data_IF_472631958035
#
_entry.id   IF_472631958035
#
_cell.length_a   1.000
_cell.length_b   1.000
_cell.length_c   1.000
_cell.angle_alpha   90.00
_cell.angle_beta   90.00
_cell.angle_gamma   90.00
#
_symmetry.space_group_name_H-M   'P 1'
#
loop_
_entity.id
_entity.type
_entity.pdbx_description
1 polymer ?
#
# COMPACT_ATOMS: atom_id res chain seq x y z
N UNK A 1 54.15 -2.08 37.04
CA UNK A 1 54.44 -2.70 38.56
C UNK A 1 53.95 -2.21 39.58
N UNK A 2 52.83 -2.79 40.10
CA UNK A 2 51.77 -1.84 40.89
C UNK A 2 52.13 -0.98 42.21
N UNK A 3 50.66 -0.38 42.66
CA UNK A 3 49.59 -0.75 43.34
C UNK A 3 48.54 0.32 43.60
N UNK A 4 47.81 0.51 43.23
CA UNK A 4 46.77 -0.16 44.42
C UNK A 4 46.28 1.58 45.07
N UNK A 5 44.89 1.98 45.04
CA UNK A 5 44.34 2.27 45.86
C UNK A 5 42.48 1.89 45.62
N UNK A 6 41.95 1.44 46.47
CA UNK A 6 40.87 1.14 46.56
C UNK A 6 40.17 2.06 47.53
N UNK A 7 39.27 2.65 47.28
CA UNK A 7 37.93 3.11 48.12
C UNK A 7 36.81 2.36 47.83
N UNK A 8 35.88 1.72 48.79
CA UNK A 8 34.90 1.18 48.41
C UNK A 8 34.04 1.50 50.09
N UNK A 9 32.71 1.97 50.19
CA UNK A 9 32.13 2.28 51.33
C UNK A 9 30.70 2.30 50.65
N UNK A 10 29.43 1.15 50.55
CA UNK A 10 28.94 0.89 51.12
C UNK A 10 27.78 1.52 51.67
N UNK A 11 26.57 1.37 51.00
CA UNK A 11 25.51 1.48 52.60
C UNK A 11 24.19 0.81 51.53
N UNK A 12 23.71 -0.35 52.25
CA UNK A 12 22.69 -1.36 52.19
C UNK A 12 21.64 -0.38 52.86
N UNK A 13 20.40 -0.12 52.44
CA UNK A 13 19.35 -0.83 51.89
C UNK A 13 18.32 -1.66 53.41
N UNK A 14 17.03 -1.09 53.31
CA UNK A 14 16.06 -1.53 53.91
C UNK A 14 14.91 -1.20 53.78
N UNK A 15 14.13 -1.05 52.47
CA UNK A 15 12.62 -2.21 52.57
C UNK A 15 11.35 -1.76 53.73
N UNK A 16 10.50 -1.07 52.61
CA UNK A 16 9.26 -1.31 52.93
C UNK A 16 8.46 -1.76 51.68
N UNK A 17 7.53 -3.02 51.92
CA UNK A 17 6.84 -3.75 50.64
C UNK A 17 5.36 -2.94 50.83
N UNK A 18 4.50 -2.39 49.65
CA UNK A 18 3.55 -2.46 50.02
C UNK A 18 2.97 -3.15 48.29
N UNK A 19 2.41 -4.58 47.95
CA UNK A 19 2.24 -5.23 46.81
C UNK A 19 0.38 -4.72 46.41
N UNK A 20 0.46 -4.26 45.15
CA UNK A 20 -0.66 -5.07 44.27
C UNK A 20 -0.33 -5.42 43.21
N UNK A 21 -0.46 -6.19 42.55
CA UNK A 21 -0.27 -6.68 41.43
C UNK A 21 -1.78 -5.96 40.26
N UNK A 22 -1.51 -5.92 39.01
CA UNK A 22 -2.50 -6.18 37.88
C UNK A 22 -1.62 -5.59 36.81
N UNK A 23 -1.69 -6.83 35.72
CA UNK A 23 -2.07 -6.04 34.40
C UNK A 23 -0.81 -5.73 33.09
N UNK A 24 0.24 -6.23 32.84
CA UNK A 24 0.32 -6.36 31.35
C UNK A 24 0.92 -5.15 30.89
N UNK A 25 2.16 -5.53 30.53
CA UNK A 25 2.59 -5.23 28.75
C UNK A 25 3.33 -3.89 28.54
N UNK A 26 4.70 -3.74 28.56
CA UNK A 26 5.80 -3.47 27.76
C UNK A 26 5.44 -2.56 26.49
N UNK A 27 5.76 -1.41 26.57
CA UNK A 27 6.16 -0.45 25.92
C UNK A 27 6.87 -1.11 24.50
N UNK A 28 6.00 -0.75 23.54
CA UNK A 28 6.83 -0.82 22.66
C UNK A 28 6.56 0.31 21.51
N UNK A 29 7.80 1.25 21.69
CA UNK A 29 7.96 2.42 20.89
C UNK A 29 7.72 2.16 19.27
N UNK A 30 6.58 2.33 18.96
CA UNK A 30 6.66 2.22 17.61
C UNK A 30 7.13 4.14 16.93
N UNK A 31 8.42 3.39 16.00
CA UNK A 31 9.36 4.96 15.00
C UNK A 31 7.51 5.66 14.78
N UNK A 32 7.69 7.32 15.25
CA UNK A 32 7.30 8.00 14.67
C UNK A 32 7.75 8.38 13.09
N UNK A 33 7.92 7.95 12.29
CA UNK A 33 8.15 8.37 10.70
C UNK A 33 7.61 9.59 10.61
N UNK A 34 8.33 10.32 10.93
CA UNK A 34 8.18 12.11 10.32
C UNK A 34 7.07 12.34 9.51
N UNK A 35 5.84 12.76 9.84
CA UNK A 35 5.61 13.60 9.31
C UNK A 35 6.08 14.70 8.95
N UNK A 36 7.32 14.90 7.74
CA UNK A 36 7.53 16.31 7.29
C UNK A 36 6.69 17.24 7.38
N UNK A 37 6.69 18.61 8.36
CA UNK A 37 6.05 19.89 8.24
C UNK A 37 5.81 20.01 6.84
N UNK A 38 4.64 19.40 6.06
CA UNK A 38 3.79 19.89 4.94
C UNK A 38 2.93 21.12 5.48
N UNK A 39 3.52 22.02 5.24
CA UNK A 39 2.72 23.49 5.97
C UNK A 39 2.13 23.44 4.74
N UNK A 40 0.78 22.53 4.70
CA UNK A 40 -0.52 22.69 3.84
C UNK A 40 -1.16 24.25 4.56
N UNK A 41 -1.46 25.17 3.48
CA UNK A 41 -2.38 26.21 3.13
C UNK A 41 -3.01 26.22 2.59
N UNK A 42 -4.13 25.76 3.14
CA UNK A 42 -5.92 26.21 2.72
C UNK A 42 -5.83 27.21 2.24
N UNK A 43 -7.08 27.35 0.62
CA UNK A 43 -7.61 28.61 0.63
C UNK A 43 -8.52 29.08 1.36
N UNK A 44 -9.59 28.52 2.42
CA UNK A 44 -9.99 28.55 3.13
C UNK A 44 -9.90 28.16 4.56
N UNK A 45 -10.28 28.18 5.78
CA UNK A 45 -10.49 27.41 7.14
C UNK A 45 -11.71 28.27 7.45
N UNK A 46 -12.85 26.82 8.04
CA UNK A 46 -14.07 27.18 8.94
C UNK A 46 -14.13 26.55 10.24
N UNK A 47 -13.84 27.18 11.14
CA UNK A 47 -13.10 26.63 12.26
C UNK A 47 -14.62 25.74 13.02
N UNK A 48 -15.29 25.84 12.92
CA UNK A 48 -16.80 25.27 13.05
C UNK A 48 -17.84 24.89 11.90
N UNK A 49 -17.73 23.67 11.38
CA UNK A 49 -18.83 23.72 10.43
C UNK A 49 -20.31 23.69 10.42
N UNK A 50 -20.76 23.16 11.79
CA UNK A 50 -22.33 23.24 12.36
C UNK A 50 -22.70 24.95 12.49
N UNK A 51 -21.83 25.77 13.07
CA UNK A 51 -22.15 27.39 13.16
C UNK A 51 -21.70 27.78 12.15
N UNK A 52 -20.88 27.62 10.79
CA UNK A 52 -20.55 28.49 10.20
C UNK A 52 -21.31 28.05 8.45
N UNK A 53 -22.22 27.17 8.82
CA UNK A 53 -23.07 26.26 7.58
C UNK A 53 -23.10 27.18 6.57
N UNK A 54 -24.27 28.35 6.90
CA UNK A 54 -24.80 29.29 6.03
C UNK A 54 -23.68 29.73 5.08
N UNK A 55 -22.78 30.44 5.80
CA UNK A 55 -21.29 30.86 5.00
C UNK A 55 -20.59 30.03 4.36
N UNK A 56 -20.46 28.77 4.64
CA UNK A 56 -20.12 27.51 3.83
C UNK A 56 -20.32 27.47 2.38
N UNK A 57 -21.81 27.36 2.27
CA UNK A 57 -22.68 27.61 1.47
C UNK A 57 -22.77 28.93 0.74
N UNK A 58 -22.61 29.81 1.32
CA UNK A 58 -22.72 31.36 0.08
C UNK A 58 -21.20 31.17 -0.41
N UNK A 59 -20.62 30.93 0.44
CA UNK A 59 -18.65 31.38 -0.23
C UNK A 59 -18.62 30.21 -1.49
N UNK A 60 -18.80 29.06 -1.34
CA UNK A 60 -18.88 28.30 -2.04
C UNK A 60 -19.64 27.68 -3.17
N UNK A 61 -20.59 28.59 -3.28
CA UNK A 61 -21.46 28.98 -4.43
C UNK A 61 -20.92 29.03 -5.88
N UNK A 62 -21.23 27.77 -6.47
CA UNK A 62 -21.01 27.76 -7.72
C UNK A 62 -19.04 27.16 -8.04
N UNK A 63 -18.42 27.42 -7.02
CA UNK A 63 -16.91 26.89 -7.21
C UNK A 63 -16.54 25.56 -6.93
N UNK A 64 -16.03 25.33 -7.71
CA UNK A 64 -15.33 24.09 -7.77
C UNK A 64 -13.60 23.71 -7.40
N UNK A 65 -13.49 22.69 -6.49
CA UNK A 65 -12.66 22.16 -5.65
C UNK A 65 -12.38 21.12 -4.74
N UNK A 66 -11.59 21.19 -4.23
CA UNK A 66 -10.94 20.16 -3.01
C UNK A 66 -11.09 20.67 -1.86
N UNK A 67 -11.79 19.66 -0.97
CA UNK A 67 -11.89 20.16 0.43
C UNK A 67 -11.24 18.94 1.68
N UNK A 68 -11.40 19.11 2.77
CA UNK A 68 -10.83 18.89 3.60
C UNK A 68 -11.40 19.15 5.11
N UNK A 69 -12.25 17.70 5.67
CA UNK A 69 -12.60 17.88 7.13
C UNK A 69 -11.97 17.49 7.94
N UNK A 70 -11.93 17.72 9.13
CA UNK A 70 -10.71 17.08 10.20
C UNK A 70 -11.89 17.19 11.62
N UNK A 71 -11.81 16.43 12.02
CA UNK A 71 -12.34 16.05 13.42
C UNK A 71 -11.48 16.30 14.57
N UNK A 72 -11.71 17.45 15.23
CA UNK A 72 -11.37 17.89 16.07
C UNK A 72 -11.18 16.71 17.39
N UNK A 73 -11.72 16.44 17.74
CA UNK A 73 -11.60 14.94 19.03
C UNK A 73 -10.05 14.15 18.48
N UNK A 74 -10.10 13.74 17.27
CA UNK A 74 -9.42 12.65 17.06
C UNK A 74 -8.22 12.96 15.57
N UNK A 75 -8.13 14.39 15.46
CA UNK A 75 -7.50 14.78 14.03
C UNK A 75 -7.63 13.56 13.12
N UNK A 76 -8.51 12.81 12.65
CA UNK A 76 -8.77 12.50 11.48
C UNK A 76 -9.56 12.97 10.66
N UNK A 77 -9.02 13.05 9.40
CA UNK A 77 -9.25 13.30 8.33
C UNK A 77 -10.27 13.06 6.93
N UNK A 78 -11.00 13.46 5.97
CA UNK A 78 -11.25 13.08 5.00
C UNK A 78 -11.13 14.23 4.09
N UNK A 79 -11.01 13.87 2.88
CA UNK A 79 -10.56 14.74 1.49
C UNK A 79 -11.86 14.33 0.92
N UNK A 80 -12.27 15.28 -0.02
CA UNK A 80 -13.44 15.02 -0.79
C UNK A 80 -13.55 16.51 -2.32
N UNK A 81 -14.07 16.01 -3.21
CA UNK A 81 -14.01 17.21 -4.31
C UNK A 81 -15.36 17.29 -4.94
N UNK A 82 -15.31 18.58 -5.03
CA UNK A 82 -17.03 18.50 -6.00
C UNK A 82 -17.00 19.66 -7.01
N UNK A 83 -17.69 19.54 -8.17
CA UNK A 83 -18.09 20.86 -8.79
C UNK A 83 -18.44 21.84 -8.72
N UNK A 84 -19.50 21.32 -8.01
CA UNK A 84 -20.10 22.83 -7.08
C UNK A 84 -20.28 22.34 -5.90
N UNK A 85 -19.04 23.35 -4.82
CA UNK A 85 -18.95 22.56 -3.64
C UNK A 85 -19.95 22.87 -2.65
N UNK A 86 -20.70 24.21 -2.96
CA UNK A 86 -21.77 24.84 -1.97
C UNK A 86 -23.03 23.10 -2.28
N UNK A 87 -23.34 22.64 -3.32
CA UNK A 87 -24.08 21.52 -3.52
C UNK A 87 -23.36 20.42 -2.74
N UNK A 88 -22.11 19.91 -3.02
CA UNK A 88 -21.61 19.03 -2.32
C UNK A 88 -21.53 19.22 -1.18
N UNK A 89 -21.18 20.03 -0.22
CA UNK A 89 -20.94 20.55 1.14
C UNK A 89 -22.11 20.57 1.74
N UNK A 90 -23.15 20.39 1.26
CA UNK A 90 -25.03 20.84 1.41
C UNK A 90 -25.36 19.19 2.57
N UNK A 91 -24.73 18.62 1.08
CA UNK A 91 -24.99 16.73 1.66
C UNK A 91 -24.98 16.17 2.83
N UNK A 92 -23.40 16.91 3.15
CA UNK A 92 -23.01 16.33 5.10
C UNK A 92 -23.85 17.39 6.20
N UNK A 93 -24.63 18.49 5.94
CA UNK A 93 -25.21 18.95 6.79
C UNK A 93 -26.93 18.31 6.86
N UNK A 94 -27.42 17.28 6.30
CA UNK A 94 -28.52 16.84 6.16
C UNK A 94 -28.60 15.42 6.78
N UNK A 95 -29.01 14.84 8.40
CA UNK A 95 -28.66 14.06 9.09
C UNK A 95 -29.90 12.93 8.03
N UNK A 96 -30.66 13.49 7.35
CA UNK A 96 -31.91 12.91 6.42
C UNK A 96 -30.54 11.96 5.34
N UNK A 97 -30.17 12.84 4.63
CA UNK A 97 -29.14 12.59 3.61
C UNK A 97 -28.10 11.39 4.36
N UNK A 98 -27.50 11.35 4.87
CA UNK A 98 -26.45 10.90 5.37
C UNK A 98 -26.86 9.69 5.79
N UNK A 99 -28.22 9.15 6.65
CA UNK A 99 -28.40 8.14 6.83
C UNK A 99 -28.83 7.70 5.35
N UNK A 100 -29.47 8.25 4.71
CA UNK A 100 -30.56 7.68 3.06
C UNK A 100 -29.40 7.16 2.17
N UNK A 101 -28.08 7.74 2.53
CA UNK A 101 -26.68 7.16 1.72
C UNK A 101 -25.83 6.02 2.64
N UNK A 102 -26.58 6.07 3.48
CA UNK A 102 -25.29 4.78 4.38
C UNK A 102 -26.23 3.44 4.32
N UNK A 103 -27.30 3.91 3.97
CA UNK A 103 -28.53 2.18 3.33
C UNK A 103 -27.87 1.83 2.12
N UNK A 104 -27.10 2.70 1.35
CA UNK A 104 -27.30 2.51 -0.22
C UNK A 104 -25.65 2.29 -0.27
N UNK A 105 -24.44 2.19 1.03
CA UNK A 105 -23.16 1.99 1.15
C UNK A 105 -22.53 2.81 1.90
N UNK A 106 -21.24 2.27 2.33
CA UNK A 106 -20.73 2.34 3.25
C UNK A 106 -19.49 3.45 2.96
N UNK A 107 -19.84 4.78 3.96
CA UNK A 107 -18.60 5.85 4.01
C UNK A 107 -18.65 6.48 5.28
N UNK A 108 -17.08 6.66 5.31
CA UNK A 108 -16.78 6.29 7.17
C UNK A 108 -16.86 8.00 7.27
N UNK A 109 -16.55 8.69 6.45
CA UNK A 109 -17.10 10.31 6.85
C UNK A 109 -18.61 10.48 7.04
N UNK A 110 -19.23 10.13 6.64
CA UNK A 110 -21.20 10.26 6.65
C UNK A 110 -21.05 9.79 8.58
N UNK A 111 -20.33 8.30 8.66
CA UNK A 111 -20.30 7.88 9.84
C UNK A 111 -20.11 8.44 11.29
N UNK A 112 -18.81 9.67 11.01
CA UNK A 112 -17.97 10.00 11.40
C UNK A 112 -18.93 11.05 12.16
N UNK A 113 -19.39 12.25 10.97
CA UNK A 113 -20.48 13.49 10.84
C UNK A 113 -21.39 13.03 12.15
N UNK A 114 -22.14 11.76 11.83
CA UNK A 114 -23.47 11.35 12.42
C UNK A 114 -22.76 10.80 14.26
N UNK A 115 -21.91 10.44 14.14
CA UNK A 115 -21.03 10.18 15.35
C UNK A 115 -20.70 11.14 16.18
N UNK A 116 -19.96 11.87 15.95
CA UNK A 116 -19.00 13.00 16.53
C UNK A 116 -19.65 14.73 17.00
N UNK A 117 -21.14 14.56 16.05
CA UNK A 117 -21.99 16.06 15.70
C UNK A 117 -21.08 16.62 14.45
N UNK A 118 -21.59 17.94 13.95
CA UNK A 118 -20.99 18.88 13.07
C UNK A 118 -20.53 19.69 13.37
N UNK A 119 -20.27 19.82 14.86
CA UNK A 119 -19.59 21.31 15.61
C UNK A 119 -18.15 20.84 15.93
N UNK A 120 -18.01 19.06 15.76
CA UNK A 120 -16.61 18.59 16.33
C UNK A 120 -15.85 18.70 14.68
N UNK A 121 -16.02 19.58 13.63
CA UNK A 121 -15.20 19.26 12.58
C UNK A 121 -15.17 20.78 12.19
N UNK A 122 -13.85 20.72 11.70
CA UNK A 122 -13.27 22.02 10.66
C UNK A 122 -13.67 21.44 8.92
N UNK A 123 -13.99 22.46 8.60
CA UNK A 123 -13.60 22.23 7.16
C UNK A 123 -12.57 23.36 6.31
N UNK A 124 -12.48 22.75 5.56
CA UNK A 124 -11.01 23.43 4.94
C UNK A 124 -11.21 23.09 3.32
N UNK A 125 -11.35 24.44 2.78
CA UNK A 125 -10.82 24.21 1.18
C UNK A 125 -9.52 24.62 1.07
N UNK A 126 -9.06 23.27 0.44
CA UNK A 126 -7.96 23.29 0.51
C UNK A 126 -7.37 23.77 -0.97
N UNK A 127 -8.27 23.78 -2.32
CA UNK A 127 -7.63 24.23 -3.37
C UNK A 127 -9.22 24.68 -4.30
N UNK A 128 -9.38 25.83 -4.78
CA UNK A 128 -10.08 25.63 -5.83
C UNK A 128 -9.64 25.24 -7.42
N UNK A 129 -10.01 24.35 -8.03
CA UNK A 129 -9.82 24.26 -9.05
C UNK A 129 -10.97 23.83 -10.31
N UNK A 130 -10.43 23.86 -11.36
CA UNK A 130 -11.85 23.15 -12.58
C UNK A 130 -12.00 22.10 -12.69
N UNK A 131 -12.64 21.46 -13.24
CA UNK A 131 -13.84 20.24 -13.71
C UNK A 131 -12.76 19.21 -13.42
N UNK A 132 -11.66 19.04 -14.68
CA UNK A 132 -11.44 18.57 -15.54
C UNK A 132 -10.15 17.53 -14.15
N UNK A 133 -9.78 18.37 -13.45
CA UNK A 133 -9.02 19.00 -12.41
C UNK A 133 -9.11 17.98 -11.42
N UNK A 134 -10.41 18.13 -11.01
CA UNK A 134 -10.81 17.52 -9.92
C UNK A 134 -10.44 16.07 -9.09
N UNK A 135 -10.33 15.19 -10.23
CA UNK A 135 -9.96 13.95 -9.49
C UNK A 135 -8.39 13.66 -9.17
N UNK A 136 -7.70 14.68 -10.17
CA UNK A 136 -6.44 14.59 -10.30
C UNK A 136 -5.71 15.45 -8.84
N UNK A 137 -6.42 16.21 -8.60
CA UNK A 137 -6.42 16.78 -7.02
C UNK A 137 -6.39 16.09 -5.80
N UNK A 138 -7.88 15.47 -5.69
CA UNK A 138 -8.46 15.32 -4.95
C UNK A 138 -7.34 13.45 -4.85
N UNK A 139 -7.09 13.01 -5.66
CA UNK A 139 -6.20 12.22 -5.64
C UNK A 139 -4.65 12.56 -4.99
N UNK A 140 -4.11 13.37 -5.19
CA UNK A 140 -2.98 13.99 -4.99
C UNK A 140 -3.22 13.94 -3.10
N UNK A 141 -4.03 14.78 -3.01
CA UNK A 141 -4.41 15.51 -1.55
C UNK A 141 -4.41 14.03 -0.90
N UNK A 142 -5.51 13.24 -1.28
CA UNK A 142 -5.47 11.95 -0.68
C UNK A 142 -4.08 11.07 -0.75
N UNK A 143 -3.19 11.11 -1.05
CA UNK A 143 -1.80 10.56 -1.09
C UNK A 143 -0.61 11.51 -0.43
N UNK A 144 -0.80 12.61 -0.49
CA UNK A 144 -0.24 13.45 0.54
C UNK A 144 -0.52 13.17 1.82
N UNK A 145 -1.66 13.08 2.01
CA UNK A 145 -2.36 13.25 3.51
C UNK A 145 -2.82 11.91 4.14
N UNK A 146 -2.61 11.16 3.60
CA UNK A 146 -3.34 10.30 3.89
C UNK A 146 -4.77 9.84 4.98
N UNK A 147 -5.84 10.32 4.63
CA UNK A 147 -7.00 10.71 4.90
C UNK A 147 -7.66 9.26 5.73
N UNK A 148 -7.74 9.13 6.98
CA UNK A 148 -8.61 7.92 7.70
C UNK A 148 -9.42 7.59 7.29
N UNK A 149 -10.56 8.55 6.77
CA UNK A 149 -12.34 8.27 6.89
C UNK A 149 -12.29 8.41 5.27
N UNK A 150 -11.28 8.55 4.10
CA UNK A 150 -11.29 7.59 2.63
C UNK A 150 -10.90 6.04 2.73
N UNK A 151 -11.72 5.38 2.06
CA UNK A 151 -12.05 4.24 1.98
C UNK A 151 -10.76 3.69 0.61
N UNK A 152 -11.24 4.56 -0.27
CA UNK A 152 -10.23 4.69 -1.31
C UNK A 152 -9.26 5.83 -1.54
N UNK A 153 -8.31 4.77 -2.29
CA UNK A 153 -6.74 5.60 -2.22
C UNK A 153 -6.64 6.00 -3.11
N UNK A 154 -7.44 6.22 -4.16
CA UNK A 154 -7.84 7.08 -5.48
C UNK A 154 -8.82 7.74 -5.47
N UNK A 155 -8.88 8.72 -6.07
CA UNK A 155 -10.31 10.00 -6.33
C UNK A 155 -11.21 8.33 -7.74
N UNK A 156 -12.38 8.60 -7.35
CA UNK A 156 -13.13 7.99 -8.24
C UNK A 156 -13.16 6.40 -8.60
N UNK A 157 -11.92 5.64 -8.08
CA UNK A 157 -11.13 4.44 -8.49
C UNK A 157 -11.50 3.46 -7.53
N UNK A 158 -12.42 2.95 -7.96
CA UNK A 158 -12.57 1.56 -7.08
C UNK A 158 -12.14 0.16 -7.09
N UNK A 159 -10.96 0.44 -7.97
CA UNK A 159 -9.70 -0.28 -8.36
C UNK A 159 -9.53 -1.51 -7.21
N UNK A 160 -9.63 -2.42 -7.30
CA UNK A 160 -8.45 -2.98 -5.83
C UNK A 160 -9.59 -2.73 -4.59
N UNK A 161 -10.26 -2.01 -4.67
CA UNK A 161 -11.26 -2.26 -3.68
C UNK A 161 -12.10 -3.46 -3.25
N UNK A 162 -12.58 -4.17 -2.03
CA UNK A 162 -12.87 -5.28 -1.94
C UNK A 162 -14.11 -4.46 -1.42
N UNK A 163 -15.18 -5.72 -2.16
CA UNK A 163 -16.97 -6.03 -1.22
C UNK A 163 -16.62 -6.59 -0.03
N UNK A 164 -17.64 -5.45 0.88
CA UNK A 164 -18.12 -6.20 2.05
C UNK A 164 -18.36 -7.95 2.10
N UNK A 165 -18.17 -8.68 2.84
CA UNK A 165 -18.90 -10.11 2.71
C UNK A 165 -20.57 -10.47 2.40
N UNK A 166 -21.16 -9.08 3.51
CA UNK A 166 -22.51 -8.76 3.35
C UNK A 166 -23.23 -8.25 1.99
N UNK A 167 -22.52 -7.72 1.25
CA UNK A 167 -22.37 -7.50 -0.47
C UNK A 167 -22.36 -8.15 -1.16
N UNK A 168 -21.18 -9.20 -0.92
CA UNK A 168 -21.16 -10.40 -1.72
C UNK A 168 -22.41 -11.40 -1.36
N UNK A 169 -22.26 -11.40 -0.62
CA UNK A 169 -23.62 -12.19 -0.16
C UNK A 169 -24.74 -11.88 -0.89
N UNK A 170 -25.12 -10.87 -1.11
CA UNK A 170 -26.62 -9.85 -1.57
C UNK A 170 -26.10 -10.39 -2.43
N UNK A 171 -24.92 -9.86 -4.01
CA UNK A 171 -24.95 -10.16 -5.25
C UNK A 171 -25.30 -11.60 -5.61
N UNK A 172 -24.81 -12.42 -4.82
CA UNK A 172 -24.98 -13.82 -4.69
C UNK A 172 -26.61 -14.73 -4.93
N UNK A 173 -27.19 -14.34 -3.80
CA UNK A 173 -28.38 -14.02 -3.28
C UNK A 173 -29.38 -13.96 -4.89
N UNK A 174 -29.12 -12.36 -4.94
CA UNK A 174 -29.65 -11.94 -6.40
C UNK A 174 -29.13 -12.52 -7.52
N UNK A 175 -28.46 -12.88 -8.30
CA UNK A 175 -27.39 -14.05 -8.98
C UNK A 175 -28.14 -15.20 -9.08
N UNK A 176 -28.69 -15.70 -8.13
CA UNK A 176 -29.19 -17.09 -8.01
C UNK A 176 -30.79 -17.34 -8.26
N UNK A 177 -31.23 -16.14 -7.40
CA UNK A 177 -31.86 -15.56 -8.27
C UNK A 177 -32.77 -15.09 -9.41
N UNK A 178 -32.45 -15.30 -10.28
CA UNK A 178 -32.75 -14.85 -11.81
C UNK A 178 -33.50 -15.79 -12.36
N UNK A 179 -34.50 -15.02 -13.14
CA UNK A 179 -35.27 -15.87 -13.61
C UNK A 179 -34.83 -16.35 -15.09
N UNK A 180 -35.79 -17.76 -15.62
CA UNK A 180 -34.78 -18.18 -17.09
C UNK A 180 -35.25 -17.08 -18.07
N UNK A 181 -35.55 -16.10 -18.05
CA UNK A 181 -35.77 -14.81 -18.96
C UNK A 181 -35.04 -14.60 -18.92
N UNK A 182 -34.61 -13.87 -17.59
CA UNK A 182 -33.45 -12.94 -17.08
C UNK A 182 -32.19 -13.49 -17.56
N UNK A 183 -31.68 -14.72 -17.34
CA UNK A 183 -30.63 -15.71 -17.63
C UNK A 183 -30.36 -15.66 -19.51
N UNK A 184 -31.48 -15.53 -20.04
CA UNK A 184 -31.50 -15.70 -21.38
C UNK A 184 -31.09 -14.27 -22.01
N UNK A 185 -31.69 -13.12 -21.65
CA UNK A 185 -31.03 -11.82 -21.75
C UNK A 185 -29.66 -11.44 -21.35
N UNK A 186 -29.63 -12.34 -20.52
CA UNK A 186 -27.64 -11.75 -19.95
C UNK A 186 -27.11 -12.91 -21.28
N UNK A 187 -27.56 -13.74 -21.38
CA UNK A 187 -26.49 -14.70 -22.17
C UNK A 187 -26.28 -14.33 -23.44
N UNK A 188 -27.82 -13.51 -24.22
CA UNK A 188 -27.89 -13.39 -25.50
C UNK A 188 -26.81 -11.58 -25.60
N UNK A 189 -27.08 -10.80 -24.23
CA UNK A 189 -26.21 -9.88 -23.95
C UNK A 189 -24.64 -10.03 -24.11
N UNK A 190 -24.49 -11.06 -23.22
CA UNK A 190 -22.97 -11.55 -23.31
C UNK A 190 -22.34 -12.30 -24.69
N UNK A 191 -23.13 -12.54 -25.73
CA UNK A 191 -23.30 -12.87 -26.98
C UNK A 191 -22.85 -11.59 -27.76
N UNK A 192 -23.49 -10.92 -27.87
CA UNK A 192 -23.22 -9.45 -28.77
C UNK A 192 -22.15 -8.65 -27.84
N UNK A 193 -21.98 -8.39 -26.77
CA UNK A 193 -20.86 -8.31 -26.19
C UNK A 193 -19.12 -8.81 -26.67
N UNK A 194 -19.47 -10.07 -26.65
CA UNK A 194 -18.42 -11.06 -27.35
C UNK A 194 -18.03 -10.62 -28.81
N UNK A 195 -19.27 -11.30 -29.54
CA UNK A 195 -19.21 -10.68 -30.97
C UNK A 195 -18.59 -8.98 -31.48
N UNK A 196 -19.28 -8.19 -30.53
CA UNK A 196 -18.75 -6.90 -30.65
C UNK A 196 -17.16 -7.12 -30.25
N UNK A 197 -16.76 -7.70 -29.16
CA UNK A 197 -15.39 -7.84 -29.06
C UNK A 197 -14.05 -8.34 -29.86
N UNK A 198 -14.96 -9.78 -30.85
CA UNK A 198 -14.58 -10.48 -31.54
C UNK A 198 -13.38 -9.32 -32.88
N UNK A 199 -13.46 -8.34 -33.30
CA UNK A 199 -12.84 -7.49 -33.59
C UNK A 199 -11.95 -6.56 -32.78
N UNK A 200 -11.97 -6.74 -31.40
CA UNK A 200 -10.67 -5.98 -30.42
C UNK A 200 -9.57 -6.92 -29.97
N UNK A 201 -10.12 -8.42 -30.39
CA UNK A 201 -9.35 -8.72 -30.07
C UNK A 201 -7.85 -9.50 -31.33
N UNK A 202 -7.10 -8.55 -31.66
CA UNK A 202 -6.32 -8.58 -32.81
C UNK A 202 -6.00 -9.57 -32.99
N UNK A 203 -6.27 -10.58 -33.59
CA UNK A 203 -5.58 -12.05 -34.27
C UNK A 203 -5.20 -10.77 -35.56
N UNK A 204 -3.79 -10.83 -34.92
CA UNK A 204 -2.58 -10.15 -35.69
C UNK A 204 -2.94 -10.55 -37.11
N UNK A 205 -2.81 -9.77 -37.62
CA UNK A 205 -2.81 -10.41 -40.15
C UNK A 205 -0.63 -10.61 -39.51
N UNK A 206 -0.81 -11.71 -40.44
CA UNK A 206 0.35 -12.35 -40.53
C UNK A 206 1.88 -11.50 -40.99
N UNK A 207 1.43 -10.20 -41.42
CA UNK A 207 2.36 -8.92 -41.65
C UNK A 207 2.24 -8.25 -39.95
N UNK A 208 1.53 -8.28 -39.25
CA UNK A 208 1.50 -7.78 -38.05
C UNK A 208 2.72 -9.11 -36.78
N UNK A 209 1.76 -9.75 -37.29
CA UNK A 209 3.24 -11.30 -36.76
C UNK A 209 4.35 -11.21 -36.66
N UNK A 210 4.30 -11.02 -38.33
CA UNK A 210 6.28 -10.99 -38.93
C UNK A 210 6.62 -9.65 -38.47
N UNK A 211 5.80 -8.40 -38.17
CA UNK A 211 6.75 -7.38 -37.61
C UNK A 211 6.63 -7.52 -36.42
N UNK A 212 6.31 -8.37 -35.57
CA UNK A 212 6.41 -8.35 -34.26
C UNK A 212 7.38 -9.50 -34.11
N UNK A 213 7.46 -10.63 -34.92
CA UNK A 213 8.67 -11.93 -35.09
C UNK A 213 10.33 -10.53 -34.98
N UNK A 214 9.88 -9.72 -36.15
CA UNK A 214 11.33 -8.89 -36.70
C UNK A 214 11.68 -8.09 -35.13
N UNK A 215 10.69 -7.20 -34.70
CA UNK A 215 11.09 -6.67 -33.79
C UNK A 215 11.88 -7.31 -32.47
N UNK A 216 11.25 -8.84 -32.13
CA UNK A 216 11.98 -9.40 -30.94
C UNK A 216 13.00 -9.95 -31.39
N UNK A 217 13.69 -10.55 -32.71
CA UNK A 217 14.46 -10.86 -33.21
C UNK A 217 15.95 -9.96 -32.97
N UNK A 218 15.56 -8.94 -33.56
CA UNK A 218 16.38 -7.77 -33.39
C UNK A 218 16.97 -6.71 -32.38
N UNK A 219 16.79 -7.52 -31.37
CA UNK A 219 17.13 -7.02 -29.77
C UNK A 219 18.52 -6.93 -30.03
N UNK A 220 19.35 -5.56 -30.54
CA UNK A 220 20.70 -5.48 -29.87
C UNK A 220 21.22 -6.15 -28.31
N UNK A 221 22.09 -6.99 -28.45
CA UNK A 221 22.85 -7.75 -27.56
C UNK A 221 22.71 -6.64 -25.98
N UNK A 222 23.18 -5.24 -26.36
CA UNK A 222 23.10 -3.84 -25.12
C UNK A 222 21.71 -3.92 -24.44
N UNK A 223 20.87 -4.22 -25.56
CA UNK A 223 19.52 -4.06 -24.69
C UNK A 223 18.96 -5.14 -24.01
N UNK A 224 19.38 -6.13 -24.76
CA UNK A 224 19.28 -7.73 -23.68
C UNK A 224 19.95 -7.31 -22.26
N UNK A 225 20.99 -6.74 -22.61
CA UNK A 225 21.89 -7.28 -21.19
C UNK A 225 21.10 -5.81 -19.96
N UNK A 226 21.19 -4.76 -20.77
CA UNK A 226 20.41 -3.73 -19.78
C UNK A 226 19.10 -4.38 -19.37
N UNK A 227 18.14 -5.24 -20.22
CA UNK A 227 16.92 -5.31 -19.55
C UNK A 227 17.13 -6.75 -18.44
N UNK A 228 18.11 -7.45 -18.44
CA UNK A 228 18.50 -8.79 -17.78
C UNK A 228 19.25 -7.83 -16.36
N UNK A 229 19.82 -6.98 -16.35
CA UNK A 229 20.44 -5.80 -15.43
C UNK A 229 19.65 -5.53 -14.49
N UNK A 230 18.05 -4.88 -15.44
CA UNK A 230 17.58 -4.40 -14.76
C UNK A 230 16.04 -4.94 -13.95
N UNK A 231 15.77 -6.21 -14.64
CA UNK A 231 14.60 -7.21 -14.32
C UNK A 231 14.97 -8.63 -13.69
N UNK A 232 16.21 -9.00 -14.32
CA UNK A 232 17.09 -10.09 -13.63
C UNK A 232 16.90 -10.87 -12.22
N UNK A 233 17.52 -11.52 -11.63
CA UNK A 233 17.83 -11.93 -10.59
C UNK A 233 18.99 -12.75 -10.72
N UNK A 234 19.89 -12.12 -10.14
CA UNK A 234 21.62 -12.34 -10.65
C UNK A 234 21.17 -13.53 -9.17
N UNK A 235 22.72 -14.50 -9.42
CA UNK A 235 23.07 -15.40 -8.56
C UNK A 235 24.46 -15.59 -8.57
N UNK A 236 24.95 -15.68 -7.08
CA UNK A 236 26.23 -15.32 -6.83
C UNK A 236 26.60 -16.74 -6.47
N UNK A 237 27.57 -17.52 -7.01
CA UNK A 237 28.26 -18.59 -6.67
C UNK A 237 29.49 -18.17 -5.68
N UNK A 238 29.46 -18.97 -4.41
CA UNK A 238 31.01 -19.08 -3.46
C UNK A 238 31.66 -20.03 -3.69
N UNK A 239 33.03 -20.22 -3.69
CA UNK A 239 33.75 -21.57 -3.91
C UNK A 239 34.10 -21.90 -2.12
N UNK A 240 34.08 -22.87 -2.42
CA UNK A 240 33.72 -23.42 -0.96
C UNK A 240 35.46 -23.56 -0.61
N UNK A 241 36.45 -23.73 -1.08
CA UNK A 241 37.83 -23.96 -0.87
C UNK A 241 38.83 -22.40 -0.62
N UNK A 242 38.11 -21.78 -1.38
CA UNK A 242 38.60 -20.57 -1.43
C UNK A 242 37.74 -19.38 -0.82
N UNK A 243 36.90 -19.54 -0.26
CA UNK A 243 35.92 -18.39 -0.17
C UNK A 243 35.57 -17.42 -1.25
N UNK A 244 35.68 -17.55 -2.74
CA UNK A 244 35.84 -16.51 -3.10
C UNK A 244 34.72 -16.72 -4.38
N UNK A 245 33.85 -15.60 -4.47
CA UNK A 245 32.37 -15.46 -4.91
C UNK A 245 32.77 -14.65 -6.09
N UNK A 246 31.76 -15.41 -7.22
CA UNK A 246 31.65 -14.57 -8.49
C UNK A 246 30.07 -14.65 -8.66
N UNK A 247 29.66 -13.39 -9.36
CA UNK A 247 28.02 -13.38 -9.76
C UNK A 247 28.17 -12.82 -11.23
N UNK A 248 26.88 -13.91 -11.69
CA UNK A 248 26.57 -13.64 -12.64
C UNK A 248 25.03 -13.18 -12.60
N UNK A 249 24.60 -12.44 -13.94
CA UNK A 249 23.51 -11.48 -14.13
C UNK A 249 22.17 -12.67 -14.03
N UNK A 250 22.40 -13.79 -14.23
CA UNK A 250 21.16 -15.03 -14.48
C UNK A 250 21.31 -16.07 -14.20
N UNK A 251 20.73 -16.57 -13.88
CA UNK A 251 20.38 -18.36 -13.65
C UNK A 251 21.12 -19.14 -14.66
N UNK A 252 20.69 -18.79 -15.92
CA UNK A 252 21.51 -19.62 -17.62
C UNK A 252 22.77 -19.12 -17.40
N UNK A 253 23.22 -17.99 -16.73
CA UNK A 253 25.44 -17.70 -17.02
C UNK A 253 25.54 -18.23 -16.14
N UNK A 254 25.39 -18.58 -14.76
CA UNK A 254 25.23 -19.17 -13.70
C UNK A 254 25.82 -20.73 -14.09
N UNK A 255 24.58 -21.49 -14.24
CA UNK A 255 24.13 -22.25 -15.10
C UNK A 255 25.63 -23.10 -16.29
N UNK A 256 25.28 -22.07 -16.93
CA UNK A 256 26.18 -22.63 -18.08
C UNK A 256 28.39 -22.70 -17.37
N UNK A 257 28.43 -21.66 -16.74
CA UNK A 257 29.64 -21.04 -15.89
C UNK A 257 30.29 -22.79 -14.98
N UNK A 258 28.96 -23.38 -14.68
CA UNK A 258 28.85 -24.58 -13.49
C UNK A 258 28.35 -26.04 -14.27
N UNK A 259 28.45 -25.62 -16.07
CA UNK A 259 28.29 -27.17 -16.58
C UNK A 259 27.18 -27.93 -16.30
N UNK A 260 25.95 -27.31 -15.97
CA UNK A 260 24.72 -27.55 -15.35
C UNK A 260 23.54 -27.02 -16.09
N UNK A 261 22.71 -27.65 -16.16
CA UNK A 261 21.08 -27.07 -16.38
C UNK A 261 20.72 -25.91 -15.55
N UNK A 262 20.00 -24.83 -15.82
CA UNK A 262 19.29 -23.75 -15.03
C UNK A 262 18.22 -24.64 -14.31
N UNK A 263 17.88 -25.64 -14.42
CA UNK A 263 16.40 -26.12 -13.70
C UNK A 263 17.54 -26.51 -12.72
N UNK A 264 18.57 -27.81 -12.70
CA UNK A 264 19.22 -28.06 -11.64
C UNK A 264 19.56 -26.81 -10.59
N UNK A 265 20.54 -25.68 -11.18
CA UNK A 265 20.77 -25.08 -10.31
C UNK A 265 20.08 -24.88 -10.03
N UNK A 266 18.75 -24.24 -10.17
CA UNK A 266 17.61 -23.43 -9.34
C UNK A 266 17.03 -24.19 -7.98
N UNK A 267 17.33 -26.09 -8.46
CA UNK A 267 16.85 -26.78 -7.58
C UNK A 267 17.85 -26.74 -6.42
N UNK A 268 18.98 -26.94 -6.58
CA UNK A 268 20.15 -26.53 -5.70
C UNK A 268 20.04 -25.44 -4.84
N UNK A 269 20.00 -24.54 -5.20
CA UNK A 269 19.61 -23.10 -4.84
C UNK A 269 18.43 -22.89 -3.52
N UNK A 270 17.18 -23.33 -4.46
CA UNK A 270 16.23 -23.61 -3.28
C UNK A 270 16.35 -24.94 -1.89
N UNK A 271 16.99 -26.13 -2.31
CA UNK A 271 17.85 -26.70 -1.31
C UNK A 271 18.87 -26.05 -0.54
N UNK A 272 19.56 -25.02 -0.61
CA UNK A 272 20.68 -25.08 -0.07
C UNK A 272 21.70 -25.82 -0.10
N UNK A 273 22.00 -26.69 -1.37
CA UNK A 273 22.62 -27.86 -1.51
C UNK A 273 24.05 -27.44 -2.27
N UNK A 274 25.18 -28.18 -1.91
CA UNK A 274 26.53 -27.85 -3.08
C UNK A 274 26.30 -28.28 -3.98
N UNK A 275 26.72 -27.54 -5.11
CA UNK A 275 26.88 -28.26 -5.74
C UNK A 275 28.14 -28.07 -7.02
N UNK A 276 28.97 -29.02 -6.83
CA UNK A 276 30.72 -28.99 -7.92
C UNK A 276 31.62 -28.61 -6.62
N UNK A 277 31.48 -27.99 -5.32
CA UNK A 277 32.39 -27.40 -4.75
C UNK A 277 31.63 -26.16 -4.77
N UNK A 278 30.51 -25.45 -4.83
CA UNK A 278 30.44 -24.07 -5.19
C UNK A 278 29.05 -24.17 -4.28
N UNK A 279 28.36 -23.14 -3.63
CA UNK A 279 27.23 -22.72 -2.35
C UNK A 279 26.32 -21.60 -3.65
N UNK A 280 25.59 -22.10 -4.20
CA UNK A 280 24.92 -21.46 -5.06
C UNK A 280 23.53 -20.43 -4.28
N UNK A 281 23.54 -19.04 -4.38
CA UNK A 281 22.93 -18.59 -4.02
C UNK A 281 22.39 -16.75 -5.01
N UNK A 282 20.90 -16.89 -4.58
CA UNK A 282 20.49 -15.80 -5.32
C UNK A 282 20.88 -14.79 -4.96
N UNK A 283 21.10 -13.52 -5.32
CA UNK A 283 21.87 -12.32 -5.13
C UNK A 283 20.50 -11.50 -4.20
N UNK A 284 20.16 -11.26 -3.41
CA UNK A 284 18.83 -10.56 -3.03
C UNK A 284 18.60 -9.22 -3.72
N UNK A 285 17.68 -9.36 -4.33
CA UNK A 285 17.03 -8.53 -4.89
C UNK A 285 17.01 -6.94 -3.72
N UNK A 286 17.39 -6.15 -3.70
CA UNK A 286 16.57 -5.16 -2.90
C UNK A 286 15.15 -4.60 -2.99
N UNK A 287 14.70 -4.24 -4.06
CA UNK A 287 13.54 -4.25 -4.37
C UNK A 287 11.89 -5.38 -4.04
N UNK A 288 12.60 -6.61 -4.43
CA UNK A 288 11.95 -7.98 -4.05
C UNK A 288 11.99 -7.84 -2.61
N UNK A 289 13.02 -7.75 -1.97
CA UNK A 289 12.76 -8.07 -0.13
C UNK A 289 12.05 -6.89 0.36
N UNK A 290 11.69 -5.64 -0.34
CA UNK A 290 10.74 -4.56 0.51
C UNK A 290 9.54 -5.36 -0.35
N UNK A 291 9.46 -5.85 -1.02
CA UNK A 291 7.85 -6.66 -1.22
C UNK A 291 7.67 -7.74 -0.22
N UNK A 292 8.46 -8.96 -0.28
CA UNK A 292 8.34 -9.69 0.77
C UNK A 292 8.18 -9.26 2.35
N UNK A 293 9.03 -8.13 2.21
CA UNK A 293 8.90 -7.73 3.95
C UNK A 293 7.48 -7.03 3.85
N UNK A 294 6.55 -6.93 3.40
CA UNK A 294 5.56 -6.35 3.30
C UNK A 294 4.15 -7.52 3.38
N UNK A 295 4.33 -8.78 2.66
CA UNK A 295 3.46 -9.39 2.96
C UNK A 295 3.41 -10.69 4.25
N UNK A 296 4.75 -10.82 4.58
CA UNK A 296 4.70 -11.98 5.64
C UNK A 296 4.86 -11.09 7.37
N UNK A 297 4.86 -9.95 7.42
CA UNK A 297 4.61 -9.38 8.60
C UNK A 297 3.21 -9.20 8.72
N UNK A 298 2.43 -10.34 9.40
CA UNK A 298 1.41 -10.16 10.35
C UNK A 298 1.71 -11.31 11.21
N UNK A 299 2.35 -10.75 12.56
CA UNK A 299 1.93 -11.35 13.59
C UNK A 299 2.19 -12.55 14.29
N UNK A 300 3.19 -13.09 14.50
CA UNK A 300 3.98 -14.24 14.84
C UNK A 300 4.90 -13.72 15.69
N UNK A 301 5.04 -14.56 17.00
CA UNK A 301 6.05 -13.74 18.14
C UNK A 301 7.59 -14.54 17.71
N UNK A 302 7.84 -15.65 16.53
CA UNK A 302 8.89 -15.98 16.17
C UNK A 302 9.40 -14.80 15.01
N UNK A 303 8.35 -14.51 14.48
CA UNK A 303 9.32 -13.32 12.98
C UNK A 303 9.85 -12.64 13.76
N UNK A 304 9.01 -11.60 14.84
CA UNK A 304 9.44 -10.35 15.94
C UNK A 304 10.92 -10.81 16.28
N UNK A 305 11.23 -12.26 16.69
CA UNK A 305 12.52 -12.78 17.37
C UNK A 305 13.51 -12.90 16.49
N UNK A 306 13.25 -13.31 15.07
CA UNK A 306 14.18 -13.07 14.08
C UNK A 306 14.53 -11.97 13.40
N UNK A 307 13.86 -10.78 13.40
CA UNK A 307 13.31 -9.55 13.47
C UNK A 307 14.92 -8.80 14.29
N UNK A 308 15.00 -8.91 15.86
CA UNK A 308 15.75 -8.82 16.56
C UNK A 308 17.07 -9.31 16.21
N UNK A 309 16.84 -10.77 15.97
CA UNK A 309 18.31 -11.11 16.25
C UNK A 309 19.10 -10.56 14.60
N UNK A 310 18.28 -10.33 13.67
CA UNK A 310 18.75 -9.64 12.28
C UNK A 310 19.40 -8.05 12.47
N UNK A 311 19.21 -7.53 13.30
CA UNK A 311 19.03 -6.04 14.08
C UNK A 311 20.31 -6.24 14.14
N UNK A 312 20.73 -7.60 15.37
CA UNK A 312 21.80 -7.05 15.88
C UNK A 312 22.77 -7.66 14.85
N UNK A 313 23.03 -8.55 14.06
CA UNK A 313 23.82 -8.88 13.18
C UNK A 313 24.07 -7.38 12.27
N UNK A 314 23.12 -6.85 11.89
CA UNK A 314 23.46 -6.03 10.93
C UNK A 314 24.29 -4.24 11.64
N UNK A 315 23.82 -4.92 12.92
CA UNK A 315 24.79 -3.45 14.32
C UNK A 315 26.14 -4.06 14.33
N UNK A 316 26.83 -5.11 13.92
CA UNK A 316 27.94 -6.11 14.28
C UNK A 316 28.93 -5.79 13.33
N UNK A 317 28.06 -5.76 12.18
CA UNK A 317 28.98 -5.33 10.97
C UNK A 317 29.47 -3.63 10.81
N UNK A 318 29.23 -3.41 11.31
CA UNK A 318 29.36 -1.30 11.31
C UNK A 318 30.84 -0.61 12.32
N UNK A 319 31.73 -1.73 12.91
CA UNK A 319 32.36 -1.25 14.13
C UNK A 319 33.52 -1.95 13.16
N UNK A 320 33.98 -2.58 12.11
CA UNK A 320 34.88 -3.20 11.91
C UNK A 320 35.07 -1.93 10.30
#
# INVERSE_FOLDING_TARGET
MQKTNIKILSSVNTETKSVIYAGAKQSNNYVTNNSSNIKLKPAVVYHNADEQKELILSDNKGKSGVYRWINLDNNKCYIGSGVNLSKRLASYFSDKNLKTQLERGESVIYKAILRYSRSKFNLEILEYCEHKDLLMRETYYIVLLNPEYNILKEAGSRLGSKHSKVAIDKIRKAALNRTDEQLAQHREWLAKAWASNIGRTFAHSDESKEKIRIASSNKSAEHILKYRAARGTAVVLTKIETNETTEYLSINEAAKFVGVSPVTLGRYIKKAEILNGYIVNYKVNPKKLINLKAERAQDTPEGLQRMKDIKAYMNKGRKE
#
